data_IF_975194411253
#
_entry.id   IF_975194411253
#
_cell.length_a   1.000
_cell.length_b   1.000
_cell.length_c   1.000
_cell.angle_alpha   90.00
_cell.angle_beta   90.00
_cell.angle_gamma   90.00
#
_symmetry.space_group_name_H-M   'P 1'
#
loop_
_entity.id
_entity.type
_entity.pdbx_description
1 polymer ?
#
# COMPACT_ATOMS: atom_id res chain seq x y z
N UNK A 1 -50.97 -19.65 13.21
CA UNK A 1 -50.12 -19.27 12.40
C UNK A 1 -48.95 -18.63 13.09
N UNK A 2 -47.86 -18.79 13.10
CA UNK A 2 -46.12 -17.69 13.40
C UNK A 2 -46.45 -17.04 11.98
N UNK A 3 -46.63 -15.36 12.51
CA UNK A 3 -46.03 -14.23 11.61
C UNK A 3 -44.41 -14.30 11.01
N UNK A 4 -44.93 -14.12 9.99
CA UNK A 4 -43.58 -14.09 8.83
C UNK A 4 -42.19 -13.32 10.16
N UNK A 5 -42.34 -12.24 10.59
CA UNK A 5 -41.25 -12.04 11.40
C UNK A 5 -40.92 -12.45 12.14
N UNK A 6 -41.50 -13.70 12.88
CA UNK A 6 -40.90 -14.68 14.19
C UNK A 6 -40.06 -16.25 13.11
N UNK A 7 -40.57 -15.95 11.43
CA UNK A 7 -39.24 -16.94 11.03
C UNK A 7 -38.30 -15.98 10.53
N UNK A 8 -38.45 -14.79 10.42
CA UNK A 8 -37.18 -14.00 10.38
C UNK A 8 -36.42 -14.23 11.31
N UNK A 9 -36.98 -13.59 12.74
CA UNK A 9 -36.21 -13.73 13.96
C UNK A 9 -35.17 -15.15 13.79
N UNK A 10 -36.09 -16.33 13.93
CA UNK A 10 -35.78 -17.14 14.11
C UNK A 10 -34.16 -17.67 13.10
N UNK A 11 -34.35 -17.40 11.66
CA UNK A 11 -33.14 -17.73 10.69
C UNK A 11 -32.06 -16.60 11.38
N UNK A 12 -32.04 -15.72 11.33
CA UNK A 12 -31.54 -14.63 11.93
C UNK A 12 -30.73 -14.97 12.89
N UNK A 13 -30.92 -15.62 13.89
CA UNK A 13 -30.40 -15.82 15.51
C UNK A 13 -30.22 -17.40 15.15
N UNK A 14 -30.41 -18.26 14.09
CA UNK A 14 -29.24 -19.68 13.81
C UNK A 14 -28.44 -18.99 13.26
N UNK A 15 -28.11 -18.13 11.71
CA UNK A 15 -27.14 -18.15 11.09
C UNK A 15 -26.22 -17.12 12.02
N UNK A 16 -26.57 -16.22 13.16
CA UNK A 16 -25.82 -16.07 13.76
C UNK A 16 -24.73 -16.71 14.91
N UNK A 17 -25.22 -17.99 15.37
CA UNK A 17 -25.15 -19.29 16.56
C UNK A 17 -23.84 -20.01 14.80
N UNK A 18 -24.45 -20.26 14.04
CA UNK A 18 -23.68 -20.89 13.09
C UNK A 18 -22.43 -20.10 12.76
N UNK A 19 -22.42 -18.84 12.27
CA UNK A 19 -20.93 -17.91 12.27
C UNK A 19 -20.33 -17.67 13.59
N UNK A 20 -20.59 -17.78 14.80
CA UNK A 20 -20.51 -17.75 16.11
C UNK A 20 -19.40 -19.01 16.30
N UNK A 21 -19.90 -20.15 15.64
CA UNK A 21 -19.06 -21.48 16.23
C UNK A 21 -18.26 -21.30 14.97
N UNK A 22 -18.01 -20.64 13.69
CA UNK A 22 -17.14 -21.05 12.93
C UNK A 22 -15.68 -20.00 13.45
N UNK A 23 -16.16 -18.46 13.52
CA UNK A 23 -15.33 -17.53 13.74
C UNK A 23 -14.72 -18.18 15.25
N UNK A 24 -15.19 -18.85 16.49
CA UNK A 24 -14.97 -18.59 17.74
C UNK A 24 -13.01 -19.97 17.83
N UNK A 25 -13.04 -20.46 16.36
CA UNK A 25 -11.50 -21.31 16.73
C UNK A 25 -10.73 -20.66 15.83
N UNK A 26 -11.28 -19.68 14.80
CA UNK A 26 -10.41 -18.38 14.13
C UNK A 26 -9.48 -17.70 15.64
N UNK A 27 -10.67 -16.79 16.39
CA UNK A 27 -10.64 -16.00 17.14
C UNK A 27 -9.48 -16.72 18.52
N UNK A 28 -9.81 -18.01 18.60
CA UNK A 28 -8.73 -18.52 19.90
C UNK A 28 -7.71 -19.08 19.20
N UNK A 29 -7.05 -19.24 18.18
CA UNK A 29 -6.15 -19.68 17.02
C UNK A 29 -5.25 -17.83 16.81
N UNK A 30 -5.73 -16.86 16.35
CA UNK A 30 -5.64 -15.59 16.47
C UNK A 30 -5.05 -15.22 17.84
N UNK A 31 -5.83 -15.58 19.19
CA UNK A 31 -5.37 -15.20 20.23
C UNK A 31 -3.96 -15.74 20.87
N UNK A 32 -4.11 -17.10 20.77
CA UNK A 32 -2.93 -17.92 21.31
C UNK A 32 -1.73 -17.53 20.41
N UNK A 33 -1.75 -17.12 19.07
CA UNK A 33 -0.68 -16.76 18.39
C UNK A 33 -0.59 -15.55 18.85
N UNK A 34 -0.89 -14.65 19.04
CA UNK A 34 -0.92 -13.22 19.54
C UNK A 34 -0.01 -13.49 21.20
N UNK A 35 -0.34 -13.95 21.68
CA UNK A 35 -0.10 -14.28 23.11
C UNK A 35 1.39 -15.48 22.87
N UNK A 36 1.77 -15.63 21.73
CA UNK A 36 3.05 -16.75 21.87
C UNK A 36 3.76 -15.22 20.76
N UNK A 37 3.58 -14.46 19.96
CA UNK A 37 4.64 -13.80 19.83
C UNK A 37 4.87 -12.46 20.82
N UNK A 38 3.94 -12.28 21.84
CA UNK A 38 3.68 -11.09 22.61
C UNK A 38 5.03 -11.78 24.19
N UNK A 39 5.11 -13.38 24.07
CA UNK A 39 5.96 -13.64 24.54
C UNK A 39 7.42 -14.19 24.03
N UNK A 40 7.93 -13.61 22.86
CA UNK A 40 9.09 -13.23 22.00
C UNK A 40 9.18 -14.44 21.19
N UNK A 41 7.90 -15.50 20.90
CA UNK A 41 7.67 -16.69 20.41
C UNK A 41 7.73 -16.20 18.87
N UNK A 42 8.76 -16.25 17.96
CA UNK A 42 8.57 -15.79 16.42
C UNK A 42 7.46 -16.62 16.16
N UNK A 43 6.72 -15.39 15.49
CA UNK A 43 5.33 -15.63 14.48
C UNK A 43 5.43 -16.31 13.52
N UNK A 44 6.78 -15.83 12.98
CA UNK A 44 6.86 -16.16 11.24
C UNK A 44 8.43 -16.67 11.31
N UNK A 45 8.43 -18.17 10.44
CA UNK A 45 7.57 -18.90 9.98
C UNK A 45 6.76 -19.48 10.60
N UNK A 46 6.28 -19.56 11.81
CA UNK A 46 5.64 -20.76 12.72
C UNK A 46 4.23 -20.42 13.01
N UNK A 47 3.71 -19.58 13.32
CA UNK A 47 2.85 -19.34 13.49
C UNK A 47 1.45 -19.17 12.24
N UNK A 48 1.90 -18.54 11.42
CA UNK A 48 1.34 -18.48 9.81
C UNK A 48 1.21 -19.92 9.55
N UNK A 49 2.47 -21.02 9.63
CA UNK A 49 2.17 -22.45 9.80
C UNK A 49 1.23 -23.07 10.89
N UNK A 50 1.05 -22.48 11.99
CA UNK A 50 -0.31 -22.84 12.99
C UNK A 50 -1.49 -22.27 12.59
N UNK A 51 -1.08 -21.34 12.01
CA UNK A 51 -3.03 -20.57 11.67
C UNK A 51 -3.30 -21.47 10.26
N UNK A 52 -2.13 -21.77 9.19
CA UNK A 52 -2.63 -22.50 8.45
C UNK A 52 -2.78 -23.72 8.98
N UNK A 53 -2.29 -24.59 10.14
CA UNK A 53 -2.42 -25.80 10.60
C UNK A 53 -3.68 -26.15 11.16
N UNK A 54 -4.15 -25.13 12.51
CA UNK A 54 -5.60 -25.13 12.77
C UNK A 54 -6.74 -24.58 11.61
N UNK A 55 -6.33 -23.84 10.64
CA UNK A 55 -7.28 -24.13 9.54
C UNK A 55 -7.46 -25.38 8.90
N UNK A 56 -6.52 -26.02 8.45
CA UNK A 56 -6.34 -27.30 7.97
C UNK A 56 -7.37 -27.70 9.06
N UNK A 57 -7.22 -28.09 10.62
CA UNK A 57 -7.43 -28.90 10.99
C UNK A 57 -9.20 -28.78 11.78
N UNK A 58 -9.28 -26.98 11.23
CA UNK A 58 -11.23 -26.63 11.14
C UNK A 58 -11.68 -27.05 9.98
N UNK A 59 -10.63 -27.42 8.81
CA UNK A 59 -11.50 -28.18 7.28
C UNK A 59 -11.87 -29.07 7.43
N UNK A 60 -10.60 -30.03 8.35
CA UNK A 60 -10.97 -31.28 8.59
C UNK A 60 -11.88 -31.75 9.46
N UNK A 61 -12.12 -31.13 10.94
CA UNK A 61 -13.18 -31.15 11.43
C UNK A 61 -14.69 -30.53 11.13
N UNK A 62 -14.40 -29.99 10.02
CA UNK A 62 -16.05 -29.22 9.60
C UNK A 62 -16.36 -30.40 8.36
N UNK A 63 -15.37 -31.28 7.57
CA UNK A 63 -15.22 -32.26 7.31
C UNK A 63 -16.17 -33.38 7.74
N UNK A 64 -15.33 -33.74 8.95
CA UNK A 64 -15.94 -34.85 9.50
C UNK A 64 -17.18 -34.53 10.33
N UNK A 65 -17.82 -33.02 10.28
CA UNK A 65 -18.65 -33.08 11.09
C UNK A 65 -20.14 -33.05 10.09
N UNK A 66 -19.56 -32.68 8.90
CA UNK A 66 -20.53 -32.96 7.29
C UNK A 66 -20.68 -34.33 7.38
N UNK A 67 -19.45 -35.46 7.56
CA UNK A 67 -19.90 -36.99 7.58
C UNK A 67 -20.93 -37.22 8.11
N UNK A 68 -20.82 -37.01 9.35
CA UNK A 68 -21.87 -37.36 10.40
C UNK A 68 -23.41 -36.88 10.21
N UNK A 69 -23.96 -36.08 9.51
CA UNK A 69 -24.84 -35.47 8.18
C UNK A 69 -24.91 -35.92 7.18
N UNK A 70 -26.86 -36.48 7.77
CA UNK A 70 -27.16 -37.17 5.86
C UNK A 70 -27.59 -36.22 4.73
N UNK A 71 -26.50 -35.62 4.19
CA UNK A 71 -26.82 -34.96 2.83
C UNK A 71 -26.35 -35.81 1.70
N UNK A 72 -27.19 -35.19 0.62
CA UNK A 72 -26.63 -36.22 -0.58
C UNK A 72 -25.36 -36.21 -1.02
N UNK A 73 -24.41 -36.84 -1.62
CA UNK A 73 -23.07 -37.47 -1.88
C UNK A 73 -22.61 -36.21 -2.56
N UNK A 74 -23.28 -35.70 -3.38
CA UNK A 74 -22.54 -35.16 -4.57
C UNK A 74 -22.39 -33.68 -3.45
N UNK A 75 -23.12 -32.81 -2.70
CA UNK A 75 -22.88 -31.89 -1.76
C UNK A 75 -21.65 -31.85 -0.65
N UNK A 76 -21.70 -33.28 -0.40
CA UNK A 76 -20.05 -33.54 0.39
C UNK A 76 -19.38 -33.29 0.07
N UNK A 77 -18.76 -34.20 -1.42
CA UNK A 77 -17.46 -33.90 -2.17
C UNK A 77 -17.52 -32.87 -2.78
N UNK A 78 -18.50 -31.74 -3.09
CA UNK A 78 -18.25 -30.11 -3.21
C UNK A 78 -17.45 -29.58 -2.38
N UNK A 79 -18.07 -29.58 -0.93
CA UNK A 79 -17.75 -29.27 0.40
C UNK A 79 -16.07 -29.51 0.86
N UNK A 80 -15.84 -30.50 0.69
CA UNK A 80 -14.59 -31.75 0.59
C UNK A 80 -13.50 -30.68 0.03
N UNK A 81 -13.57 -30.88 -1.48
CA UNK A 81 -12.74 -30.36 -2.51
C UNK A 81 -12.76 -28.71 -2.00
N UNK A 82 -13.78 -28.05 -2.10
CA UNK A 82 -13.81 -26.40 -1.62
C UNK A 82 -12.69 -26.15 -0.53
N UNK A 83 -12.65 -26.84 0.46
CA UNK A 83 -12.24 -26.59 2.09
C UNK A 83 -10.61 -26.97 1.57
N UNK A 84 -10.45 -28.37 0.69
CA UNK A 84 -8.98 -28.57 -0.06
C UNK A 84 -8.18 -27.18 -0.61
N UNK A 85 -9.23 -27.19 -1.49
CA UNK A 85 -8.51 -25.85 -2.64
C UNK A 85 -8.41 -24.70 -1.38
N UNK A 86 -9.52 -24.11 -0.67
CA UNK A 86 -9.17 -22.81 0.19
C UNK A 86 -7.82 -23.12 1.31
N UNK A 87 -7.55 -24.35 1.83
CA UNK A 87 -6.52 -24.68 2.76
C UNK A 87 -4.94 -24.54 1.89
N UNK A 88 -5.12 -25.40 0.68
CA UNK A 88 -4.11 -25.04 -0.21
C UNK A 88 -3.69 -23.81 -0.65
N UNK A 89 -4.98 -22.96 -0.73
CA UNK A 89 -4.93 -21.29 -1.30
C UNK A 89 -3.84 -20.73 -0.49
N UNK A 90 -4.76 -20.95 1.05
CA UNK A 90 -4.20 -20.56 2.33
C UNK A 90 -2.51 -20.55 2.31
N UNK A 91 -2.32 -21.86 2.74
CA UNK A 91 -0.58 -22.63 2.23
C UNK A 91 0.14 -21.94 1.66
N UNK A 92 -0.25 -21.47 0.46
CA UNK A 92 0.28 -20.98 -0.68
C UNK A 92 0.58 -19.57 -0.91
N UNK A 93 -0.23 -19.31 -0.26
CA UNK A 93 -0.19 -17.73 0.35
C UNK A 93 0.47 -17.42 1.53
N UNK A 94 0.80 -18.20 2.75
CA UNK A 94 1.18 -18.34 3.59
C UNK A 94 3.31 -18.65 3.22
N UNK A 95 3.19 -19.63 2.63
CA UNK A 95 4.49 -19.73 2.08
C UNK A 95 5.31 -19.04 0.78
N UNK A 96 4.60 -18.22 0.07
CA UNK A 96 4.63 -16.88 -0.46
C UNK A 96 5.23 -15.74 0.57
N UNK A 97 3.87 -15.78 1.21
CA UNK A 97 4.75 -14.45 2.60
C UNK A 97 5.80 -14.92 3.40
N UNK A 98 6.24 -16.06 3.97
CA UNK A 98 7.65 -16.72 4.74
C UNK A 98 8.65 -16.21 3.42
N UNK A 99 8.90 -15.79 2.13
CA UNK A 99 9.76 -15.80 1.08
C UNK A 99 10.24 -14.55 1.79
N UNK A 100 11.82 -14.64 2.21
CA UNK A 100 12.81 -13.35 2.35
C UNK A 100 12.36 -12.40 1.53
N UNK A 101 12.18 -11.31 1.15
CA UNK A 101 12.56 -10.14 0.57
C UNK A 101 14.07 -9.45 0.52
N UNK A 102 13.86 -8.67 -0.28
CA UNK A 102 15.03 -7.84 0.09
C UNK A 102 15.18 -6.74 1.35
N UNK A 103 14.11 -6.41 1.44
CA UNK A 103 14.01 -5.70 2.97
C UNK A 103 13.87 -6.70 4.10
N UNK A 104 13.38 -7.83 4.18
CA UNK A 104 13.93 -8.64 5.31
C UNK A 104 14.81 -9.83 5.17
N UNK A 105 15.27 -9.80 4.35
CA UNK A 105 16.99 -10.78 4.23
C UNK A 105 17.99 -9.65 4.82
N UNK A 106 17.76 -8.44 5.11
CA UNK A 106 18.86 -7.70 5.80
C UNK A 106 19.06 -7.90 7.53
N UNK A 107 20.28 -7.76 8.11
CA UNK A 107 20.26 -7.85 9.09
C UNK A 107 19.61 -6.19 9.91
N UNK A 108 19.81 -6.51 11.25
CA UNK A 108 19.05 -5.57 11.96
C UNK A 108 19.69 -3.69 11.83
N UNK A 109 21.06 -3.90 11.74
CA UNK A 109 22.03 -2.82 11.89
C UNK A 109 21.90 -2.52 10.50
N UNK A 110 21.99 -3.31 9.82
CA UNK A 110 21.86 -2.81 8.48
C UNK A 110 20.00 -2.11 7.10
N UNK A 111 19.37 -2.82 8.33
CA UNK A 111 17.84 -2.77 8.05
C UNK A 111 17.96 -0.73 8.57
N UNK A 112 18.26 -0.49 9.83
CA UNK A 112 18.41 0.56 10.81
C UNK A 112 18.87 1.63 10.12
N UNK A 113 20.30 1.21 9.15
CA UNK A 113 21.15 2.23 8.53
C UNK A 113 20.36 2.95 7.45
N UNK A 114 19.96 1.69 6.71
CA UNK A 114 19.02 1.82 5.68
C UNK A 114 17.87 2.45 5.66
N UNK A 115 17.31 2.74 6.48
CA UNK A 115 16.01 3.19 7.04
C UNK A 115 16.46 4.66 7.62
N UNK A 116 17.80 5.12 8.07
CA UNK A 116 17.66 6.31 8.43
C UNK A 116 18.04 7.32 7.31
N UNK A 117 18.74 6.34 6.73
CA UNK A 117 19.00 7.06 4.70
C UNK A 117 17.38 7.54 3.99
N UNK A 118 16.56 6.27 4.20
CA UNK A 118 15.40 6.35 3.14
C UNK A 118 14.72 6.99 3.88
N UNK A 119 14.85 7.53 5.00
CA UNK A 119 13.75 8.12 5.95
C UNK A 119 14.05 9.95 5.55
N UNK A 120 15.31 10.01 5.60
CA UNK A 120 15.43 11.34 5.01
C UNK A 120 15.48 11.53 3.49
N UNK A 121 15.62 10.81 2.49
CA UNK A 121 15.34 10.67 1.07
C UNK A 121 13.70 11.70 0.86
N UNK A 122 12.93 10.53 1.57
CA UNK A 122 11.56 10.40 1.83
C UNK A 122 11.48 11.84 1.79
N UNK A 123 11.54 12.76 3.12
CA UNK A 123 11.72 14.29 3.39
C UNK A 123 12.01 15.02 2.48
N UNK A 124 12.96 15.05 1.76
CA UNK A 124 13.65 15.86 0.88
C UNK A 124 12.54 15.59 -0.15
N UNK A 125 12.17 14.68 -0.67
CA UNK A 125 12.01 14.27 -2.03
C UNK A 125 10.00 14.77 -1.92
N UNK A 126 9.37 14.34 -0.65
CA UNK A 126 8.18 15.16 -0.23
C UNK A 126 7.94 16.42 0.11
N UNK A 127 9.21 16.86 0.40
CA UNK A 127 8.93 18.57 -0.01
C UNK A 127 9.37 19.15 -1.13
N UNK A 128 10.51 18.64 -2.03
CA UNK A 128 10.68 18.99 -3.43
C UNK A 128 9.14 18.83 -4.04
N UNK A 129 8.55 17.26 -4.04
CA UNK A 129 7.18 17.55 -4.97
C UNK A 129 6.13 18.46 -4.10
N UNK A 130 5.91 18.72 -2.87
CA UNK A 130 5.34 19.91 -2.16
C UNK A 130 5.75 21.04 -2.71
N UNK A 131 6.78 21.68 -2.59
CA UNK A 131 7.40 23.06 -3.00
C UNK A 131 7.09 23.17 -4.93
N UNK A 132 6.86 22.01 -5.27
CA UNK A 132 6.44 22.45 -6.88
C UNK A 132 5.37 22.95 -7.06
N UNK A 133 3.94 22.05 -6.33
CA UNK A 133 2.96 22.48 -6.26
C UNK A 133 2.52 23.65 -5.31
N UNK A 134 3.40 24.09 -4.73
CA UNK A 134 3.23 25.52 -3.79
C UNK A 134 3.68 26.55 -4.93
N UNK A 135 4.99 26.13 -5.57
CA UNK A 135 4.54 27.60 -6.52
C UNK A 135 4.03 27.44 -7.48
N UNK A 136 3.50 26.25 -8.37
CA UNK A 136 2.45 26.58 -9.46
C UNK A 136 1.58 27.21 -8.87
N UNK A 137 0.88 26.69 -7.47
CA UNK A 137 -0.23 28.02 -6.91
C UNK A 137 0.27 29.18 -6.28
N UNK A 138 1.30 29.60 -6.13
CA UNK A 138 1.59 30.99 -5.76
C UNK A 138 2.08 31.74 -7.03
N UNK A 139 2.13 31.14 -7.81
CA UNK A 139 2.79 31.57 -9.90
C UNK A 139 1.08 31.80 -10.47
N UNK A 140 -0.10 31.25 -9.66
CA UNK A 140 -1.36 31.14 -10.55
C UNK A 140 -0.79 30.16 -12.13
N UNK A 141 0.02 29.53 -12.10
CA UNK A 141 0.43 28.33 -13.25
C UNK A 141 0.02 27.29 -13.36
N UNK A 142 -1.20 26.78 -14.08
CA UNK A 142 -1.79 27.54 -15.21
C UNK A 142 -2.70 29.02 -14.45
N UNK A 143 -2.96 29.87 -15.41
CA UNK A 143 -3.89 30.91 -15.47
C UNK A 143 -5.72 30.18 -15.01
N UNK A 144 -5.97 30.64 -14.00
CA UNK A 144 -7.42 30.27 -13.30
C UNK A 144 -8.86 30.06 -14.11
N UNK A 145 -8.27 30.79 -15.46
CA UNK A 145 -9.12 31.24 -16.74
C UNK A 145 -8.47 29.87 -17.31
N UNK A 146 -9.97 28.80 -17.75
CA UNK A 146 -10.25 27.53 -18.49
C UNK A 146 -9.56 27.54 -19.78
N UNK A 147 -10.00 28.97 -20.73
CA UNK A 147 -9.87 28.87 -22.18
C UNK A 147 -8.23 29.68 -22.06
N UNK A 148 -7.60 30.48 -21.42
CA UNK A 148 -6.29 31.12 -21.74
C UNK A 148 -5.24 30.55 -21.93
N UNK A 149 -4.32 31.36 -23.00
CA UNK A 149 -3.50 30.48 -23.97
C UNK A 149 -2.09 30.38 -23.10
N UNK A 150 -1.63 29.98 -22.88
CA UNK A 150 -0.32 29.38 -21.98
C UNK A 150 0.39 30.48 -22.90
N UNK A 151 1.31 31.23 -22.19
CA UNK A 151 2.72 32.18 -22.99
C UNK A 151 3.83 31.14 -22.91
N UNK A 152 4.42 31.10 -23.83
CA UNK A 152 6.04 30.49 -24.20
C UNK A 152 6.59 30.30 -22.51
N UNK A 153 7.02 31.57 -21.76
CA UNK A 153 7.71 31.46 -20.86
C UNK A 153 6.49 30.18 -19.96
N UNK A 154 5.44 30.25 -20.03
CA UNK A 154 4.49 29.70 -18.91
C UNK A 154 4.39 28.27 -19.05
N UNK A 155 4.44 27.90 -20.60
CA UNK A 155 4.45 27.09 -21.05
C UNK A 155 6.10 25.59 -20.37
N UNK A 156 7.02 26.90 -20.84
CA UNK A 156 8.16 25.93 -20.11
C UNK A 156 8.42 26.05 -18.77
N UNK A 157 8.27 27.18 -17.77
CA UNK A 157 7.99 26.90 -16.60
C UNK A 157 7.10 25.79 -15.94
N UNK A 158 5.53 25.66 -16.74
CA UNK A 158 4.83 24.37 -16.46
C UNK A 158 5.69 22.94 -16.45
N UNK A 159 6.04 23.22 -18.06
CA UNK A 159 7.00 21.67 -17.97
C UNK A 159 8.60 21.27 -17.24
N UNK A 160 8.96 22.29 -17.28
CA UNK A 160 10.16 22.29 -15.53
C UNK A 160 9.59 21.62 -14.33
N UNK A 161 8.24 22.33 -14.44
CA UNK A 161 7.37 22.05 -12.92
C UNK A 161 7.18 20.69 -13.43
N UNK A 162 6.69 20.38 -14.30
CA UNK A 162 6.14 18.55 -14.10
C UNK A 162 7.32 17.64 -14.31
N UNK A 163 8.39 18.04 -14.92
CA UNK A 163 9.56 17.15 -14.97
C UNK A 163 10.11 16.71 -13.30
N UNK A 164 10.03 17.76 -13.10
CA UNK A 164 10.85 17.49 -11.57
C UNK A 164 9.52 16.87 -10.80
N UNK A 165 8.07 17.36 -10.82
CA UNK A 165 7.44 16.98 -9.74
C UNK A 165 7.14 15.20 -10.40
N UNK A 166 7.30 14.29 -11.44
CA UNK A 166 7.58 13.39 -12.40
C UNK A 166 8.73 12.62 -11.39
N UNK A 167 9.97 13.30 -11.60
CA UNK A 167 11.16 12.84 -10.68
C UNK A 167 11.22 12.92 -9.57
N UNK A 168 10.66 13.90 -8.70
CA UNK A 168 10.05 13.23 -7.39
C UNK A 168 9.06 12.09 -7.02
N UNK A 169 8.29 12.17 -7.46
CA UNK A 169 7.25 11.33 -7.57
C UNK A 169 7.71 9.33 -8.07
N UNK A 170 8.68 9.53 -9.16
CA UNK A 170 9.21 8.62 -9.21
C UNK A 170 10.29 8.12 -7.91
N UNK A 171 10.75 8.78 -7.34
CA UNK A 171 11.47 8.66 -5.90
C UNK A 171 10.91 8.08 -4.72
N UNK A 172 9.75 8.82 -4.66
CA UNK A 172 8.77 8.41 -3.23
C UNK A 172 8.41 6.85 -3.62
N UNK A 173 7.84 6.92 -5.24
CA UNK A 173 7.23 5.52 -5.22
C UNK A 173 8.73 4.58 -5.75
N UNK A 174 9.83 4.84 -5.73
CA UNK A 174 10.67 3.41 -5.31
C UNK A 174 10.90 3.46 -3.68
N UNK A 175 11.19 4.22 -2.76
CA UNK A 175 10.82 4.32 -1.62
C UNK A 175 9.47 3.40 -1.13
N UNK A 176 8.99 3.82 -1.44
CA UNK A 176 7.42 3.09 -1.40
C UNK A 176 7.29 1.22 -1.66
N UNK A 177 7.78 1.79 -2.93
CA UNK A 177 8.00 -0.40 -3.30
C UNK A 177 8.89 -1.14 -2.36
N UNK A 178 10.30 -0.11 -1.94
CA UNK A 178 10.94 -0.69 -1.12
C UNK A 178 10.83 -1.24 0.12
N UNK A 179 9.94 -0.74 0.56
CA UNK A 179 9.12 -0.65 2.55
C UNK A 179 8.02 -1.87 2.21
N UNK A 180 7.54 -2.28 0.88
CA UNK A 180 6.07 -2.21 0.88
C UNK A 180 5.64 -3.99 1.13
N UNK A 181 7.33 -4.24 1.05
CA UNK A 181 7.25 -5.55 2.03
C UNK A 181 7.09 -5.91 3.26
N UNK A 182 6.38 -4.87 3.90
CA UNK A 182 6.68 -4.74 5.51
C UNK A 182 5.56 -5.63 6.14
N UNK A 183 4.70 -6.17 5.43
CA UNK A 183 3.53 -7.26 5.90
C UNK A 183 4.37 -8.59 6.18
N UNK A 184 6.06 -8.93 5.42
CA UNK A 184 6.77 -9.83 5.85
C UNK A 184 7.16 -9.87 7.31
N UNK A 185 7.67 -8.62 7.95
CA UNK A 185 8.10 -9.04 9.26
C UNK A 185 7.11 -9.39 10.55
N UNK A 186 7.66 -9.93 11.47
CA UNK A 186 6.84 -10.19 12.26
C UNK A 186 6.36 -9.48 13.12
N UNK A 187 5.24 -9.16 13.82
CA UNK A 187 4.35 -8.28 14.47
C UNK A 187 4.93 -8.51 15.89
N UNK A 188 5.57 -9.81 15.98
CA UNK A 188 6.12 -10.04 17.57
C UNK A 188 6.88 -9.53 17.87
N UNK A 189 7.76 -9.09 19.20
CA UNK A 189 8.72 -8.18 19.47
C UNK A 189 9.84 -8.00 19.20
N UNK A 190 10.31 -9.27 18.11
CA UNK A 190 11.67 -9.01 17.62
C UNK A 190 11.11 -8.39 16.43
N UNK A 191 10.32 -8.42 16.06
CA UNK A 191 10.53 -7.59 14.41
C UNK A 191 9.83 -6.39 14.44
N UNK A 192 9.00 -6.12 15.38
CA UNK A 192 7.74 -4.93 15.18
C UNK A 192 8.10 -3.51 15.01
N UNK A 193 9.36 -3.40 15.26
CA UNK A 193 10.01 -2.25 14.90
C UNK A 193 10.25 -2.26 13.83
N UNK A 194 11.22 -2.94 12.99
CA UNK A 194 11.13 -2.87 11.57
C UNK A 194 9.83 -3.03 10.57
N UNK A 195 8.85 -3.53 11.18
CA UNK A 195 7.68 -3.48 10.88
C UNK A 195 6.95 -2.21 10.59
N UNK A 196 6.72 -1.81 11.86
CA UNK A 196 6.51 -0.57 12.20
C UNK A 196 6.78 0.50 11.06
N UNK A 197 8.46 0.70 11.40
CA UNK A 197 9.27 1.99 10.22
C UNK A 197 8.88 1.65 9.15
N UNK A 198 8.99 0.39 8.89
CA UNK A 198 8.87 0.07 7.09
C UNK A 198 7.39 0.33 6.86
N UNK A 199 6.34 -0.27 7.24
CA UNK A 199 4.83 0.73 7.24
C UNK A 199 4.78 1.84 7.27
N UNK A 200 5.08 3.07 8.12
CA UNK A 200 4.98 4.23 8.37
C UNK A 200 5.84 4.78 7.02
N UNK A 201 6.55 4.29 6.65
CA UNK A 201 7.68 4.96 5.68
C UNK A 201 6.93 4.80 4.35
N UNK A 202 6.45 3.84 4.24
CA UNK A 202 5.77 3.19 2.99
C UNK A 202 4.39 4.07 2.84
N UNK A 203 3.94 4.06 3.89
CA UNK A 203 2.84 4.73 3.78
C UNK A 203 2.50 6.31 3.84
N UNK A 204 3.69 6.45 4.50
CA UNK A 204 3.87 8.02 4.52
C UNK A 204 4.54 8.28 2.70
N UNK A 205 4.99 8.15 2.09
CA UNK A 205 5.20 7.94 0.92
C UNK A 205 4.37 8.23 -0.35
N UNK A 206 2.90 6.75 0.06
CA UNK A 206 2.05 6.36 -0.36
C UNK A 206 1.20 7.86 -0.30
N UNK A 207 1.18 8.64 0.36
CA UNK A 207 0.35 9.66 1.19
C UNK A 207 0.96 10.65 0.67
N UNK A 208 2.33 11.33 0.57
CA UNK A 208 2.74 11.90 -0.45
C UNK A 208 2.74 12.13 -2.04
N UNK A 209 2.77 10.82 -2.31
CA UNK A 209 2.56 10.77 -4.07
C UNK A 209 0.86 11.33 -4.04
N UNK A 210 0.04 10.35 -3.47
CA UNK A 210 -1.53 11.06 -3.67
C UNK A 210 -1.74 12.36 -3.01
N UNK A 211 -1.51 12.75 -2.34
CA UNK A 211 -2.04 14.28 -1.96
C UNK A 211 -1.36 15.43 -3.07
N UNK A 212 -0.20 15.32 -3.08
CA UNK A 212 0.93 16.65 -3.95
C UNK A 212 0.15 15.91 -5.56
N UNK A 213 -0.36 14.49 -5.92
CA UNK A 213 -0.72 14.09 -6.78
C UNK A 213 -2.41 14.87 -7.44
N UNK A 214 -2.68 15.04 -6.32
CA UNK A 214 -4.33 15.55 -6.18
C UNK A 214 -4.14 16.74 -6.62
N UNK A 215 -3.36 17.53 -5.60
CA UNK A 215 -3.19 18.85 -5.69
C UNK A 215 -2.68 19.40 -7.19
N UNK A 216 -1.50 18.88 -7.52
CA UNK A 216 -1.27 19.03 -8.82
C UNK A 216 -2.84 18.86 -10.11
N UNK A 217 -2.55 17.92 -10.18
CA UNK A 217 -4.06 17.75 -10.88
C UNK A 217 -5.12 18.60 -10.67
N UNK A 218 -5.77 19.20 -9.51
CA UNK A 218 -6.48 19.85 -9.25
C UNK A 218 -6.25 21.33 -9.72
N UNK A 219 -4.74 21.57 -9.81
CA UNK A 219 -4.02 23.08 -10.42
C UNK A 219 -4.01 22.66 -12.09
N UNK A 220 -3.88 21.52 -12.60
CA UNK A 220 -4.09 21.55 -14.02
C UNK A 220 -5.80 21.59 -14.25
N UNK A 221 -6.39 21.14 -13.58
CA UNK A 221 -8.38 21.21 -13.93
C UNK A 221 -8.25 22.24 -14.36
N UNK A 222 -7.89 23.73 -13.80
CA UNK A 222 -8.36 24.98 -13.97
C UNK A 222 -7.95 25.63 -15.29
N UNK A 223 -7.37 24.23 -15.79
CA UNK A 223 -6.80 25.36 -17.53
C UNK A 223 -6.71 24.37 -18.59
N UNK A 224 -7.90 23.81 -19.10
CA UNK A 224 -7.74 23.03 -20.13
C UNK A 224 -6.68 22.91 -21.35
N UNK A 225 -6.48 24.19 -21.38
CA UNK A 225 -4.45 24.21 -22.53
C UNK A 225 -3.20 23.68 -21.61
N UNK A 226 -2.95 24.21 -20.35
CA UNK A 226 -2.07 23.51 -19.45
C UNK A 226 -2.44 21.84 -19.40
N UNK A 227 -3.44 21.23 -19.50
CA UNK A 227 -3.64 19.57 -19.56
C UNK A 227 -3.16 19.27 -20.76
N UNK A 228 -3.99 19.62 -21.92
CA UNK A 228 -3.46 19.51 -22.91
C UNK A 228 -2.10 19.86 -23.79
N UNK A 229 -0.91 20.67 -23.15
CA UNK A 229 0.05 20.73 -23.39
C UNK A 229 1.00 19.97 -22.58
N UNK A 230 0.67 19.25 -21.13
CA UNK A 230 1.23 18.51 -19.92
C UNK A 230 0.71 17.01 -21.15
N UNK A 231 -0.64 16.55 -21.68
CA UNK A 231 -0.50 15.42 -22.57
C UNK A 231 0.35 15.56 -23.83
N UNK A 232 0.27 16.57 -24.47
CA UNK A 232 1.39 16.70 -25.46
C UNK A 232 2.16 16.06 -25.73
N UNK A 233 3.22 15.21 -26.99
CA UNK A 233 4.48 14.78 -26.85
C UNK A 233 5.62 15.89 -26.35
N UNK A 234 6.64 15.80 -26.07
CA UNK A 234 7.84 16.56 -25.79
C UNK A 234 9.12 16.13 -25.93
N UNK A 235 9.29 15.71 -27.18
CA UNK A 235 10.43 14.64 -27.51
C UNK A 235 11.77 15.18 -26.97
N UNK A 236 12.09 16.34 -26.92
CA UNK A 236 13.38 16.72 -26.74
C UNK A 236 13.74 17.17 -24.89
N UNK A 237 12.33 16.70 -24.42
CA UNK A 237 12.07 15.91 -23.05
C UNK A 237 12.33 14.65 -22.42
N UNK A 238 12.22 14.10 -23.62
CA UNK A 238 11.91 12.31 -23.45
C UNK A 238 10.73 12.20 -22.88
N UNK A 239 9.43 13.13 -23.04
CA UNK A 239 8.19 12.83 -22.83
C UNK A 239 7.43 12.53 -23.89
N UNK A 240 6.60 10.67 -23.60
CA UNK A 240 5.76 10.31 -24.82
C UNK A 240 4.17 11.17 -24.16
N UNK A 241 3.34 11.50 -25.24
CA UNK A 241 1.86 11.71 -25.32
C UNK A 241 1.46 11.49 -24.13
N UNK A 242 0.01 11.87 -23.67
CA UNK A 242 -0.49 11.55 -22.25
C UNK A 242 0.41 11.21 -21.10
N UNK A 243 1.64 11.74 -20.48
CA UNK A 243 2.08 11.40 -19.70
C UNK A 243 1.27 11.92 -18.33
N UNK A 244 0.58 12.91 -18.32
CA UNK A 244 -0.12 13.74 -17.38
C UNK A 244 -1.19 12.99 -17.05
N UNK A 245 -2.01 12.74 -17.72
CA UNK A 245 -2.77 11.48 -17.86
C UNK A 245 -3.27 10.51 -17.46
N UNK A 246 -1.95 9.91 -18.30
CA UNK A 246 -1.40 8.63 -17.20
C UNK A 246 -1.16 8.24 -15.82
N UNK A 247 -0.27 9.90 -15.38
CA UNK A 247 0.05 9.79 -13.93
C UNK A 247 -1.12 10.17 -12.88
N UNK A 248 -2.34 10.97 -13.71
CA UNK A 248 -3.21 10.91 -12.97
C UNK A 248 -4.19 9.81 -12.83
N UNK A 249 -4.47 9.09 -13.79
CA UNK A 249 -4.94 7.37 -13.63
C UNK A 249 -4.10 6.77 -12.82
N UNK A 250 -2.77 6.35 -12.82
CA UNK A 250 -2.01 5.64 -11.93
C UNK A 250 -1.76 6.09 -10.56
N UNK A 251 -2.01 7.36 -9.86
CA UNK A 251 -2.31 8.28 -8.56
C UNK A 251 -3.56 8.08 -7.93
N UNK A 252 -4.18 8.98 -8.92
CA UNK A 252 -5.68 8.90 -8.38
C UNK A 252 -6.75 8.00 -8.65
N UNK A 253 -6.30 7.18 -8.96
CA UNK A 253 -7.69 6.24 -9.71
C UNK A 253 -8.34 5.40 -8.51
N UNK A 254 -9.18 4.73 -8.63
CA UNK A 254 -9.90 3.92 -7.75
C UNK A 254 -8.83 2.67 -6.60
N UNK A 255 -8.05 1.98 -7.31
CA UNK A 255 -7.03 1.78 -6.33
C UNK A 255 -6.05 2.28 -5.44
N UNK A 256 -5.51 3.32 -6.05
CA UNK A 256 -5.00 4.08 -4.54
C UNK A 256 -5.89 4.71 -3.84
N UNK A 257 -6.75 5.16 -4.21
CA UNK A 257 -8.01 5.35 -3.24
C UNK A 257 -8.52 4.18 -2.06
N UNK A 258 -8.45 3.24 -2.08
CA UNK A 258 -8.37 1.65 -1.85
C UNK A 258 -7.33 1.38 -1.09
N UNK A 259 -6.21 2.05 -1.47
CA UNK A 259 -4.67 1.89 -0.85
C UNK A 259 -4.54 2.73 0.67
N UNK A 260 -4.97 3.90 0.01
CA UNK A 260 -5.10 4.97 1.42
C UNK A 260 -6.40 4.24 2.44
N UNK A 261 -7.47 3.82 2.25
CA UNK A 261 -8.25 3.43 3.04
C UNK A 261 -7.81 2.06 3.98
N UNK A 262 -7.00 1.17 3.36
CA UNK A 262 -6.86 0.28 3.70
C UNK A 262 -5.31 0.41 4.71
N UNK A 263 -4.59 1.58 4.52
CA UNK A 263 -3.59 1.98 5.39
C UNK A 263 -4.36 2.63 6.53
N UNK A 264 -5.32 3.15 6.21
CA UNK A 264 -5.87 3.86 7.54
C UNK A 264 -6.30 2.81 8.82
N UNK A 265 -7.01 2.21 7.93
CA UNK A 265 -7.52 1.13 8.97
C UNK A 265 -6.49 0.27 9.28
N UNK A 266 -5.35 0.11 8.55
CA UNK A 266 -3.57 -0.93 9.13
C UNK A 266 -3.27 0.41 10.13
N UNK A 267 -3.29 1.38 10.15
CA UNK A 267 -2.84 2.52 10.75
C UNK A 267 -3.56 2.19 12.51
N UNK A 268 -5.01 2.63 12.40
CA UNK A 268 -5.45 2.42 13.06
C UNK A 268 -5.91 0.96 13.77
N UNK A 269 -5.68 0.03 13.31
CA UNK A 269 -5.22 -1.67 13.90
C UNK A 269 -4.00 -1.41 14.91
N UNK A 270 -2.77 -0.86 14.17
CA UNK A 270 -1.41 -0.85 15.07
C UNK A 270 -1.71 0.03 16.16
N UNK A 271 -2.68 1.03 15.81
CA UNK A 271 -2.77 1.83 17.47
C UNK A 271 -3.47 1.09 18.28
N UNK A 272 -4.07 0.51 18.03
CA UNK A 272 -5.27 -0.36 19.09
C UNK A 272 -4.76 -1.65 19.50
N UNK A 273 -3.93 -2.61 18.66
CA UNK A 273 -3.17 -4.10 18.81
C UNK A 273 -1.92 -3.78 19.76
N UNK A 274 -1.37 -3.08 19.04
CA UNK A 274 0.48 -2.69 19.90
C UNK A 274 0.93 -1.82 20.68
N UNK A 275 0.22 -0.64 20.63
CA UNK A 275 0.36 0.98 21.14
C UNK A 275 1.41 1.32 20.23
N UNK A 276 1.45 1.30 18.94
CA UNK A 276 1.84 1.35 17.65
C UNK A 276 2.22 3.42 17.97
N UNK A 277 1.62 3.88 18.84
CA UNK A 277 2.15 5.69 18.81
C UNK A 277 3.44 5.80 19.88
N UNK A 278 3.45 5.00 20.80
CA UNK A 278 4.26 4.91 21.73
C UNK A 278 5.36 4.04 21.34
N UNK A 279 5.70 3.04 20.88
CA UNK A 279 6.39 2.70 19.73
C UNK A 279 6.90 3.48 19.13
N UNK A 280 6.56 4.40 18.00
CA UNK A 280 6.63 5.34 17.04
C UNK A 280 7.70 5.82 18.01
N UNK A 281 7.23 7.19 19.37
CA UNK A 281 8.45 7.31 19.84
C UNK A 281 9.61 6.78 20.52
N UNK A 282 9.68 5.45 20.73
CA UNK A 282 10.54 4.85 21.49
C UNK A 282 11.64 4.61 20.36
N UNK A 283 10.89 4.54 19.26
CA UNK A 283 11.71 4.08 17.76
C UNK A 283 12.40 5.16 17.28
N UNK A 284 12.00 6.48 17.85
CA UNK A 284 12.15 7.85 16.96
C UNK A 284 11.44 8.28 15.73
N UNK A 285 10.24 7.72 15.38
CA UNK A 285 9.74 7.54 13.96
C UNK A 285 8.32 8.56 14.31
N UNK A 286 8.30 9.47 15.59
CA UNK A 286 7.00 10.21 15.66
C UNK A 286 6.76 11.35 15.15
N UNK A 287 7.79 11.77 14.10
CA UNK A 287 7.74 12.66 13.16
C UNK A 287 7.17 12.03 11.88
N UNK A 288 7.06 11.05 11.17
CA UNK A 288 6.55 9.99 10.69
C UNK A 288 5.46 9.97 10.67
N UNK A 289 4.57 9.10 11.66
CA UNK A 289 3.44 9.52 12.04
C UNK A 289 3.13 10.30 11.95
N UNK A 290 3.11 11.87 12.58
CA UNK A 290 2.91 12.86 12.59
C UNK A 290 2.30 13.51 11.18
N UNK A 291 3.43 13.25 10.32
CA UNK A 291 3.44 12.90 8.74
C UNK A 291 2.23 12.50 8.11
N UNK A 292 2.34 11.26 8.53
CA UNK A 292 1.02 10.81 8.05
C UNK A 292 -0.49 11.02 8.45
N UNK A 293 -0.70 11.62 9.86
CA UNK A 293 -1.93 12.16 10.09
C UNK A 293 -1.71 13.58 9.19
N UNK A 294 -0.97 14.07 9.03
CA UNK A 294 -1.35 15.46 8.61
C UNK A 294 -1.64 15.26 7.25
N UNK A 295 -1.00 13.94 6.28
CA UNK A 295 -1.22 13.90 4.95
C UNK A 295 -3.08 13.55 4.72
N UNK A 296 -3.04 12.57 5.75
CA UNK A 296 -4.51 12.02 5.95
C UNK A 296 -5.39 13.09 5.62
N UNK A 297 -5.31 13.88 6.61
CA UNK A 297 -6.21 15.28 7.24
C UNK A 297 -5.98 16.22 5.32
N UNK A 298 -5.25 16.18 5.36
CA UNK A 298 -4.60 17.08 3.92
C UNK A 298 -5.68 16.51 2.48
N UNK A 299 -5.61 15.26 2.78
CA UNK A 299 -6.47 14.39 1.52
C UNK A 299 -7.74 14.63 1.56
N UNK A 300 -8.61 14.19 3.05
CA UNK A 300 -9.65 14.71 3.50
C UNK A 300 -10.39 16.06 3.07
N UNK A 301 -9.34 17.03 3.43
CA UNK A 301 -9.38 18.61 3.27
C UNK A 301 -9.76 18.62 1.50
N UNK A 302 -8.97 17.80 0.85
CA UNK A 302 -9.45 18.15 -0.52
C UNK A 302 -10.34 17.03 -1.22
N UNK A 303 -11.36 16.38 -0.67
CA UNK A 303 -12.31 15.69 -1.15
C UNK A 303 -12.49 15.15 -2.02
N UNK A 304 -11.24 14.21 -2.11
CA UNK A 304 -10.88 13.53 -3.25
C UNK A 304 -11.45 12.07 -3.24
N UNK A 305 -11.16 11.47 -2.24
CA UNK A 305 -11.66 9.96 -1.72
C UNK A 305 -13.26 10.40 -1.88
N UNK A 306 -13.92 9.22 -1.95
CA UNK A 306 -15.43 8.82 -1.92
C UNK A 306 -15.07 7.61 -1.08
N UNK A 307 -15.14 7.52 0.11
CA UNK A 307 -15.33 6.71 1.46
C UNK A 307 -16.81 5.93 1.28
N UNK A 308 -17.95 6.74 0.56
CA UNK A 308 -19.08 6.22 0.28
C UNK A 308 -19.31 4.64 -0.89
N UNK A 309 -18.69 5.02 -1.82
CA UNK A 309 -18.31 3.68 -2.86
C UNK A 309 -17.66 2.70 -2.48
N UNK A 310 -16.48 2.94 -1.45
CA UNK A 310 -15.62 2.01 -1.66
C UNK A 310 -15.28 1.56 -0.60
N UNK A 311 -16.67 0.99 0.16
CA UNK A 311 -17.03 -0.20 1.71
C UNK A 311 -16.91 -1.16 0.91
N UNK A 312 -16.07 -2.11 0.61
CA UNK A 312 -15.69 -3.56 0.85
C UNK A 312 -16.40 -4.55 -0.45
N UNK A 313 -16.61 -4.13 -1.30
CA UNK A 313 -16.62 -4.80 -2.77
C UNK A 313 -15.97 -4.81 -3.68
N UNK A 314 -15.07 -3.81 -3.60
CA UNK A 314 -14.07 -3.44 -4.58
C UNK A 314 -12.64 -4.34 -4.06
N UNK A 315 -12.20 -4.59 -3.13
CA UNK A 315 -10.86 -4.95 -2.66
C UNK A 315 -10.82 -6.37 -2.80
N UNK A 316 -11.70 -7.39 -2.89
CA UNK A 316 -10.72 -8.53 -3.12
C UNK A 316 -10.82 -9.09 -4.35
N UNK A 317 -11.50 -8.18 -5.29
CA UNK A 317 -11.19 -8.44 -6.99
C UNK A 317 -10.75 -7.82 -8.16
N UNK A 318 -10.29 -6.65 -7.19
CA UNK A 318 -8.39 -5.10 -7.80
C UNK A 318 -7.48 -6.17 -7.18
N UNK A 319 -7.15 -6.37 -6.12
CA UNK A 319 -5.78 -6.99 -5.41
C UNK A 319 -5.53 -8.46 -6.05
N UNK A 320 -6.38 -9.57 -6.77
CA UNK A 320 -6.32 -10.56 -7.07
C UNK A 320 -5.76 -9.91 -8.75
N UNK A 321 -6.06 -9.53 -9.23
CA UNK A 321 -5.67 -8.81 -11.09
C UNK A 321 -4.48 -7.83 -11.39
N UNK A 322 -3.83 -7.16 -9.98
CA UNK A 322 -3.06 -6.16 -10.29
C UNK A 322 -1.49 -6.84 -9.26
N UNK A 323 -1.54 -7.87 -8.84
CA UNK A 323 0.44 -8.12 -8.69
C UNK A 323 0.82 -8.59 -9.80
N UNK A 324 0.66 -8.47 -11.27
CA UNK A 324 1.21 -9.09 -12.54
C UNK A 324 1.82 -7.83 -13.09
N UNK A 325 1.16 -6.45 -13.32
CA UNK A 325 1.44 -6.04 -15.07
C UNK A 325 1.40 -4.52 -14.95
N UNK A 326 1.64 -3.47 -14.19
CA UNK A 326 0.87 -2.36 -14.64
C UNK A 326 2.01 -0.90 -14.40
N UNK A 327 3.35 -1.69 -14.57
CA UNK A 327 4.68 -0.72 -14.89
C UNK A 327 5.25 -1.02 -16.10
N UNK A 328 5.16 -1.87 -16.63
CA UNK A 328 6.25 -2.45 -17.73
C UNK A 328 6.17 -1.52 -18.80
N UNK A 329 5.36 -1.18 -19.65
CA UNK A 329 5.38 -0.17 -21.04
C UNK A 329 6.20 1.08 -20.86
N UNK A 330 5.93 2.02 -19.64
CA UNK A 330 7.64 3.02 -19.48
C UNK A 330 8.52 2.34 -19.12
N UNK A 331 8.78 0.96 -18.58
CA UNK A 331 9.91 0.52 -18.44
C UNK A 331 10.60 -0.12 -18.89
N UNK A 332 10.00 -0.12 -20.65
CA UNK A 332 10.79 -0.68 -21.63
C UNK A 332 11.68 1.03 -22.12
N UNK A 333 10.94 1.52 -22.71
CA UNK A 333 11.64 2.67 -22.88
C UNK A 333 12.60 3.67 -22.11
N UNK A 334 12.52 3.07 -20.59
CA UNK A 334 13.55 3.38 -19.88
C UNK A 334 14.31 2.46 -19.34
N UNK A 335 13.98 1.28 -19.36
CA UNK A 335 14.92 0.34 -18.84
C UNK A 335 16.01 0.19 -19.85
N UNK A 336 16.02 0.30 -20.79
CA UNK A 336 16.53 0.62 -22.27
C UNK A 336 17.53 1.60 -21.54
N UNK A 337 17.02 3.13 -21.62
CA UNK A 337 17.98 4.43 -21.21
C UNK A 337 18.62 4.13 -19.70
N UNK A 338 18.21 3.67 -18.87
CA UNK A 338 18.71 3.10 -16.92
C UNK A 338 19.09 2.08 -17.28
N UNK A 339 19.29 1.02 -18.55
CA UNK A 339 19.93 -0.23 -18.17
C UNK A 339 21.21 -0.40 -17.61
N UNK A 340 21.71 1.07 -18.26
CA UNK A 340 23.30 0.98 -17.39
C UNK A 340 23.51 1.47 -16.38
N UNK A 341 21.91 2.44 -15.14
CA UNK A 341 22.29 2.99 -14.00
C UNK A 341 20.88 2.14 -13.12
N UNK A 342 21.41 1.79 -12.14
CA UNK A 342 21.16 1.23 -11.44
C UNK A 342 20.32 -0.20 -10.77
N UNK A 343 20.95 -0.96 -10.59
CA UNK A 343 20.54 -2.28 -9.21
C UNK A 343 20.69 -1.40 -8.41
N UNK A 344 19.40 -1.35 -7.18
CA UNK A 344 19.42 -0.81 -6.09
C UNK A 344 20.09 -1.61 -5.43
N UNK A 345 21.84 -0.53 -5.25
CA UNK A 345 23.35 -1.65 -4.50
C UNK A 345 22.56 -0.80 -2.87
N UNK A 346 22.14 -1.00 -2.37
CA UNK A 346 22.27 -0.85 -0.90
C UNK A 346 23.30 -0.35 -0.39
N UNK A 347 23.68 1.12 -0.01
CA UNK A 347 24.74 1.04 0.75
C UNK A 347 26.45 1.28 -0.37
N UNK A 348 26.53 0.98 -1.90
CA UNK A 348 27.40 1.05 -2.59
C UNK A 348 26.79 2.00 -3.49
N UNK A 349 27.41 3.36 -3.61
CA UNK A 349 27.49 4.39 -4.55
C UNK A 349 28.80 4.51 -5.40
N UNK A 350 28.61 4.59 -6.92
CA UNK A 350 29.89 4.62 -7.50
C UNK A 350 30.66 5.96 -8.11
N UNK A 351 30.73 6.21 -6.73
CA UNK A 351 31.37 7.68 -6.43
C UNK A 351 31.97 7.61 -5.25
N UNK A 352 33.61 6.84 -5.02
CA UNK A 352 34.62 6.70 -4.01
C UNK A 352 35.41 7.65 -4.18
N UNK A 353 35.41 8.29 -5.22
CA UNK A 353 36.66 9.05 -4.99
C UNK A 353 36.65 10.86 -4.55
N UNK A 354 37.19 11.00 -3.71
CA UNK A 354 37.37 12.48 -2.80
C UNK A 354 38.10 13.02 -4.35
N UNK A 355 37.50 13.90 -4.84
CA UNK A 355 38.03 15.03 -5.55
C UNK A 355 39.30 15.17 -4.50
N UNK A 356 40.50 14.86 -4.67
CA UNK A 356 41.39 15.41 -4.11
C UNK A 356 41.95 16.38 -4.75
N UNK A 357 42.21 17.96 -4.64
CA UNK A 357 43.26 18.80 -4.64
C UNK A 357 43.69 18.98 -5.63
N UNK A 358 43.21 20.20 -6.53
CA UNK A 358 44.27 21.16 -6.98
C UNK A 358 45.52 21.55 -6.43
#
# INVERSE_FOLDING_TARGET
MRTEEEKAGSAMILNARRAGRLLLPVAFGLLLGFWGADRGMRLVPDAVATAAGTALIACLLLSYAFFKSKPQPRRKLQAIIAGAVASILILGAVAWMARPSPLTSQDAAHFEASFVVERQRYREQAQGMARIVERLQEASLPPADDEAILSADQEVALLDAWMAFRDYAMALDQTRRFYEDYYRFDISRHERAQHLKSFLLTFAAELALYENAARFAAQMATNANAKTFLDAPHTERHLSGGSFSLMRQQLLGARDQARIIAGEQYLDSLRLTIDAHRLAEEEGVSGLWRRVDQSLAAIDALGVIDRSETTVRADLQGLKRQLKRAWYPVQKGAAETLGDTRVRRIGHYLIDKPLSDK
#
